data_IF_672173186890
#
_entry.id   IF_672173186890
#
_cell.length_a   1.000
_cell.length_b   1.000
_cell.length_c   1.000
_cell.angle_alpha   90.00
_cell.angle_beta   90.00
_cell.angle_gamma   90.00
#
_symmetry.space_group_name_H-M   'P 1'
#
loop_
_entity.id
_entity.type
_entity.pdbx_description
1 polymer ?
#
# COMPACT_ATOMS: atom_id res chain seq x y z
N UNK A 1 -4.37 5.25 -33.38
CA UNK A 1 -3.59 5.13 -32.30
C UNK A 1 -3.55 3.72 -31.36
N UNK A 2 -4.94 3.24 -31.64
CA UNK A 2 -4.12 1.57 -30.56
C UNK A 2 -3.51 0.47 -30.96
N UNK A 3 -2.70 0.48 -32.56
CA UNK A 3 -1.94 -0.59 -32.50
C UNK A 3 -0.60 0.33 -32.49
N UNK A 4 -0.60 1.65 -32.07
CA UNK A 4 0.88 2.42 -31.14
C UNK A 4 0.65 2.22 -30.03
N UNK A 5 -0.34 2.46 -28.88
CA UNK A 5 -0.33 2.26 -27.70
C UNK A 5 0.30 0.90 -26.97
N UNK A 6 -0.47 -0.09 -28.30
CA UNK A 6 0.47 -1.82 -27.74
C UNK A 6 1.86 -1.61 -28.09
N UNK A 7 2.84 -0.75 -28.80
CA UNK A 7 4.08 -1.03 -28.74
C UNK A 7 4.61 0.36 -27.51
N UNK A 8 4.17 1.01 -27.79
CA UNK A 8 4.58 2.17 -26.66
C UNK A 8 4.39 1.52 -25.40
N UNK A 9 3.47 1.49 -24.90
CA UNK A 9 3.02 0.50 -23.07
C UNK A 9 4.37 0.04 -22.92
N UNK A 10 4.75 -1.51 -23.45
CA UNK A 10 5.87 -2.02 -22.99
C UNK A 10 6.98 -1.69 -23.22
N UNK A 11 7.55 -0.73 -24.43
CA UNK A 11 8.76 -0.54 -24.20
C UNK A 11 8.80 0.64 -23.14
N UNK A 12 7.81 1.95 -22.77
CA UNK A 12 7.64 2.21 -21.66
C UNK A 12 7.63 1.65 -19.82
N UNK A 13 7.15 0.44 -20.33
CA UNK A 13 7.15 -0.45 -19.05
C UNK A 13 8.98 -1.23 -18.75
N UNK A 14 9.28 -1.34 -19.73
CA UNK A 14 10.81 -2.41 -19.91
C UNK A 14 11.56 -1.27 -19.57
N UNK A 15 11.62 0.14 -19.89
CA UNK A 15 12.27 1.24 -19.64
C UNK A 15 12.25 1.52 -17.90
N UNK A 16 11.13 1.61 -17.41
CA UNK A 16 10.40 2.23 -16.02
C UNK A 16 11.39 1.16 -15.41
N UNK A 17 10.87 -0.03 -15.77
CA UNK A 17 11.85 -1.64 -14.78
C UNK A 17 12.71 -1.35 -14.95
N UNK A 18 13.93 -1.18 -16.00
CA UNK A 18 15.66 -0.80 -16.01
C UNK A 18 15.60 0.42 -15.41
N UNK A 19 14.96 1.10 -15.61
CA UNK A 19 15.52 2.76 -14.92
C UNK A 19 15.49 2.60 -13.07
N UNK A 20 14.22 1.90 -12.86
CA UNK A 20 13.75 1.36 -11.80
C UNK A 20 15.02 0.35 -11.04
N UNK A 21 14.90 -0.63 -11.39
CA UNK A 21 16.65 -1.42 -11.54
C UNK A 21 17.70 -0.25 -11.12
N UNK A 22 17.68 -0.04 -12.19
CA UNK A 22 19.24 0.53 -11.78
C UNK A 22 19.40 1.99 -11.06
N UNK A 23 18.87 2.85 -10.73
CA UNK A 23 18.48 3.50 -10.08
C UNK A 23 18.26 3.45 -8.85
N UNK A 24 17.26 2.42 -7.97
CA UNK A 24 17.52 2.04 -6.83
C UNK A 24 18.27 1.57 -6.34
N UNK A 25 18.53 0.77 -4.59
CA UNK A 25 19.40 0.33 -3.95
C UNK A 25 19.71 -0.80 -4.30
N UNK A 26 21.11 -1.68 -4.56
CA UNK A 26 21.51 -2.97 -4.85
C UNK A 26 20.95 -4.34 -4.23
N UNK A 27 20.62 -5.63 -4.96
CA UNK A 27 19.46 -6.79 -4.05
C UNK A 27 18.25 -6.35 -3.93
N UNK A 28 17.92 -7.35 -3.92
CA UNK A 28 16.23 -7.72 -3.63
C UNK A 28 15.62 -6.72 -2.86
N UNK A 29 16.11 -6.43 -1.69
CA UNK A 29 15.66 -5.65 -0.29
C UNK A 29 16.34 -4.37 -0.64
N UNK A 30 17.33 -3.89 -1.42
CA UNK A 30 17.83 -2.27 -1.62
C UNK A 30 16.27 -1.97 -2.96
N UNK A 31 15.71 -3.17 -3.84
CA UNK A 31 14.59 -2.93 -4.68
C UNK A 31 13.72 -2.51 -3.60
N UNK A 32 13.02 -3.45 -2.67
CA UNK A 32 12.25 -3.12 -1.94
C UNK A 32 12.55 -2.22 -0.87
N UNK A 33 13.23 -1.61 -0.55
CA UNK A 33 13.65 -0.37 0.52
C UNK A 33 13.49 0.89 -1.06
N UNK A 34 13.67 0.91 -2.38
CA UNK A 34 13.05 1.99 -3.13
C UNK A 34 11.92 1.97 -2.65
N UNK A 35 10.79 1.45 -2.58
CA UNK A 35 9.24 1.25 -3.02
C UNK A 35 9.22 1.84 -1.46
N UNK A 36 10.09 1.49 -0.33
CA UNK A 36 9.90 2.18 1.07
C UNK A 36 10.22 3.48 0.92
N UNK A 37 11.12 4.04 0.16
CA UNK A 37 11.62 5.42 -0.03
C UNK A 37 10.86 6.43 -0.49
N UNK A 38 10.36 5.45 -1.24
CA UNK A 38 8.75 6.58 -2.02
C UNK A 38 8.01 6.70 -1.31
N UNK A 39 7.33 5.94 -0.59
CA UNK A 39 6.62 5.87 0.10
C UNK A 39 5.87 5.72 1.54
N UNK A 40 7.12 5.60 2.50
CA UNK A 40 7.37 5.64 4.15
C UNK A 40 8.55 6.82 4.26
N UNK A 41 8.55 7.15 5.50
CA UNK A 41 9.58 7.58 5.98
C UNK A 41 10.83 6.91 6.41
N UNK A 42 10.93 5.80 6.25
CA UNK A 42 11.66 5.01 6.70
C UNK A 42 12.70 5.30 8.00
N UNK A 43 12.02 6.03 9.32
CA UNK A 43 12.35 6.18 10.45
C UNK A 43 12.82 5.09 11.07
N UNK A 44 13.96 4.23 11.57
CA UNK A 44 14.55 2.99 11.97
C UNK A 44 13.71 2.75 13.72
N UNK A 45 13.57 3.74 14.29
CA UNK A 45 12.84 3.66 15.51
C UNK A 45 11.02 3.35 15.79
N UNK A 46 11.17 3.41 14.41
CA UNK A 46 9.61 2.91 14.30
C UNK A 46 9.00 2.18 13.15
N UNK A 47 10.26 1.11 12.78
CA UNK A 47 9.89 0.08 11.95
C UNK A 47 10.59 -1.37 12.74
N UNK A 48 10.40 -2.37 12.44
CA UNK A 48 10.46 -3.61 12.80
C UNK A 48 12.20 -4.04 11.49
N UNK A 49 12.07 -5.25 12.58
CA UNK A 49 13.74 -4.97 11.99
C UNK A 49 13.73 -6.65 11.99
N UNK A 50 15.27 -7.41 10.60
CA UNK A 50 15.58 -8.47 10.59
C UNK A 50 17.16 -8.45 11.15
N UNK A 51 17.43 -8.79 12.09
CA UNK A 51 18.99 -8.33 12.84
C UNK A 51 18.72 -7.05 13.07
N UNK A 52 20.03 -6.31 12.21
CA UNK A 52 20.13 -4.73 12.26
C UNK A 52 19.38 -4.45 10.90
N UNK A 53 18.68 -5.00 10.32
CA UNK A 53 18.11 -4.28 9.20
C UNK A 53 17.26 -4.26 9.26
N UNK A 54 16.78 -2.84 8.67
CA UNK A 54 14.89 -2.41 9.04
C UNK A 54 14.33 -2.41 7.94
N UNK A 55 12.94 -3.31 8.12
CA UNK A 55 12.34 -3.76 6.79
C UNK A 55 12.10 -2.41 5.60
N UNK A 56 12.05 -2.52 4.46
CA UNK A 56 11.29 -1.49 4.05
C UNK A 56 10.46 -0.74 4.04
N UNK A 57 9.86 -0.87 4.98
CA UNK A 57 8.50 0.35 5.54
C UNK A 57 8.68 0.40 7.10
N UNK A 58 7.99 1.16 7.35
CA UNK A 58 7.65 1.41 9.16
C UNK A 58 6.74 0.44 9.36
N UNK A 59 6.44 0.47 10.66
CA UNK A 59 5.90 -0.47 11.06
C UNK A 59 4.16 -0.29 10.71
N UNK A 60 4.02 0.93 10.83
CA UNK A 60 2.32 1.13 10.15
C UNK A 60 2.10 0.99 9.19
N UNK A 61 3.02 1.89 7.93
CA UNK A 61 3.08 0.87 6.49
C UNK A 61 2.73 -0.21 6.13
N UNK A 62 3.87 -0.94 6.98
CA UNK A 62 4.09 -2.50 6.96
C UNK A 62 2.84 -3.23 7.59
N UNK A 63 2.01 -2.32 7.80
CA UNK A 63 0.51 -2.93 8.54
C UNK A 63 -0.02 -3.03 7.15
N UNK A 64 -0.07 -1.41 6.94
CA UNK A 64 -1.35 -1.11 5.71
C UNK A 64 -0.99 -1.74 4.62
N UNK A 65 -0.02 -1.92 4.11
CA UNK A 65 0.14 -2.64 2.66
C UNK A 65 -0.25 -3.99 2.62
N UNK A 66 0.42 -4.51 3.87
CA UNK A 66 0.02 -6.03 3.66
C UNK A 66 -0.98 -6.29 4.23
N UNK A 67 -1.96 -5.45 4.45
CA UNK A 67 -3.23 -5.38 5.14
C UNK A 67 -3.89 -5.31 3.76
N UNK A 68 -3.77 -4.43 2.88
CA UNK A 68 -4.34 -4.12 1.81
C UNK A 68 -4.11 -5.14 0.78
N UNK A 69 -3.13 -5.99 0.62
CA UNK A 69 -2.66 -6.80 -0.40
C UNK A 69 -3.35 -8.02 0.01
N UNK A 70 -3.18 -8.77 1.40
CA UNK A 70 -4.00 -9.66 1.56
C UNK A 70 -5.24 -9.45 1.70
N UNK A 71 -6.13 -7.96 2.06
CA UNK A 71 -7.54 -7.82 1.04
C UNK A 71 -8.06 -8.14 0.08
N UNK A 72 -7.21 -7.69 -1.08
CA UNK A 72 -7.38 -7.93 -2.45
C UNK A 72 -7.30 -9.21 -2.87
N UNK A 73 -6.21 -9.94 -2.21
CA UNK A 73 -6.57 -11.66 -3.03
C UNK A 73 -7.58 -12.09 -1.82
N UNK A 74 -8.17 -12.17 -0.28
CA UNK A 74 -9.08 -12.60 -0.12
C UNK A 74 -10.28 -12.17 -0.89
N UNK A 75 -10.67 -10.64 -1.38
CA UNK A 75 -12.20 -10.37 -1.83
C UNK A 75 -11.69 -11.24 -3.14
N UNK A 76 -10.50 -11.35 -3.80
CA UNK A 76 -10.31 -11.86 -5.06
C UNK A 76 -10.87 -13.83 -4.93
N UNK A 77 -10.83 -14.21 -3.92
CA UNK A 77 -10.86 -15.71 -4.12
C UNK A 77 -12.41 -15.55 -3.38
N UNK A 78 -12.85 -14.39 -3.04
CA UNK A 78 -14.29 -14.47 -2.27
C UNK A 78 -15.47 -14.26 -3.69
N UNK A 79 -14.36 -13.37 -4.20
CA UNK A 79 -15.89 -13.36 -5.68
C UNK A 79 -14.66 -12.30 -6.32
N UNK A 80 -14.42 -12.69 -7.64
CA UNK A 80 -13.16 -12.13 -8.22
C UNK A 80 -14.00 -10.75 -9.14
N UNK A 81 -15.58 -10.91 -9.28
CA UNK A 81 -16.07 -9.80 -10.10
C UNK A 81 -17.38 -9.08 -9.19
N UNK A 82 -16.85 -9.21 -7.75
CA UNK A 82 -18.04 -8.52 -7.15
C UNK A 82 -17.68 -7.42 -6.60
N UNK A 83 -18.52 -6.17 -7.12
CA UNK A 83 -17.96 -5.19 -7.88
C UNK A 83 -19.06 -3.94 -6.23
N UNK A 84 -20.06 -4.60 -5.88
CA UNK A 84 -20.53 -3.83 -4.67
C UNK A 84 -19.76 -3.34 -4.07
N UNK A 85 -19.92 -1.62 -3.61
CA UNK A 85 -19.31 -1.20 -1.92
C UNK A 85 -20.10 -1.83 -1.19
N UNK A 86 -19.37 -2.05 -0.14
CA UNK A 86 -19.54 -2.66 1.13
C UNK A 86 -21.00 -2.07 1.64
N UNK A 87 -21.90 -2.85 2.90
CA UNK A 87 -22.82 -2.35 3.18
C UNK A 87 -22.41 -1.11 4.46
N UNK A 88 -23.76 -0.18 4.36
CA UNK A 88 -23.65 1.40 5.30
C UNK A 88 -22.99 0.61 6.71
N UNK A 89 -23.01 -0.21 7.21
CA UNK A 89 -22.71 -1.54 8.82
C UNK A 89 -21.30 -1.60 8.38
N UNK A 90 -20.36 -1.95 7.41
CA UNK A 90 -19.48 -2.52 7.38
C UNK A 90 -18.51 -1.17 6.66
N UNK A 91 -18.82 -0.29 6.24
CA UNK A 91 -17.94 0.98 5.89
C UNK A 91 -18.21 2.27 6.72
N UNK A 92 -19.49 1.84 8.02
CA UNK A 92 -18.61 2.48 9.12
C UNK A 92 -17.76 1.85 9.67
N UNK A 93 -17.49 0.46 9.97
CA UNK A 93 -16.74 -0.10 10.50
C UNK A 93 -15.11 -0.19 9.73
N UNK A 94 -15.36 0.38 8.94
CA UNK A 94 -13.95 0.45 7.65
C UNK A 94 -13.81 2.05 8.32
N UNK A 95 -14.74 2.35 7.90
CA UNK A 95 -14.06 4.43 8.54
C UNK A 95 -13.75 4.72 9.94
N UNK A 96 -14.65 3.31 11.22
CA UNK A 96 -13.80 3.56 12.15
C UNK A 96 -12.10 3.42 11.68
N UNK A 97 -11.79 2.50 11.45
CA UNK A 97 -10.22 1.61 11.39
C UNK A 97 -9.56 2.88 10.88
N UNK A 98 -10.02 3.99 9.74
CA UNK A 98 -9.68 4.82 9.07
C UNK A 98 -9.37 6.03 10.51
N UNK A 99 -10.15 6.42 10.98
CA UNK A 99 -10.10 7.28 12.04
C UNK A 99 -9.14 6.51 13.41
N UNK A 100 -9.63 5.77 13.74
CA UNK A 100 -8.25 5.30 15.03
C UNK A 100 -6.75 5.40 14.15
N UNK A 101 -6.53 5.32 13.10
CA UNK A 101 -5.64 5.12 12.42
C UNK A 101 -5.07 6.72 12.02
N UNK A 102 -5.91 7.49 11.80
CA UNK A 102 -5.82 8.87 11.89
C UNK A 102 -4.98 9.93 12.99
N UNK A 103 -5.98 9.29 13.77
CA UNK A 103 -6.06 9.52 14.75
C UNK A 103 -4.04 9.06 15.77
N UNK A 104 -4.33 7.94 15.56
CA UNK A 104 -2.74 6.87 16.04
C UNK A 104 -1.34 8.09 14.92
N UNK A 105 -2.19 8.04 13.83
CA UNK A 105 -1.04 8.63 12.85
C UNK A 105 -0.72 10.01 13.45
N UNK A 106 -1.42 10.95 13.58
CA UNK A 106 -1.52 12.33 14.00
C UNK A 106 -1.18 12.37 15.81
N UNK A 107 -1.04 11.58 16.39
CA UNK A 107 -0.43 11.66 18.10
C UNK A 107 1.59 11.20 17.57
N UNK A 108 1.33 10.12 16.76
CA UNK A 108 2.89 9.47 16.70
C UNK A 108 3.70 10.77 15.68
N UNK A 109 2.96 11.66 15.01
CA UNK A 109 3.49 12.68 14.29
C UNK A 109 3.80 13.86 15.02
N UNK A 110 2.66 14.35 16.19
CA UNK A 110 3.00 14.81 17.22
C UNK A 110 4.29 14.63 18.30
N UNK A 111 4.25 13.43 18.39
CA UNK A 111 5.60 12.88 19.10
C UNK A 111 6.80 12.94 18.54
N UNK A 112 6.69 12.52 16.73
CA UNK A 112 8.08 13.30 16.35
C UNK A 112 8.53 14.61 16.33
N UNK A 113 7.31 15.50 15.97
CA UNK A 113 8.02 17.13 16.22
C UNK A 113 8.26 17.66 17.51
N UNK A 114 7.86 16.87 18.60
CA UNK A 114 8.13 17.10 19.83
C UNK A 114 9.63 16.76 20.19
N UNK A 115 9.82 15.81 19.36
CA UNK A 115 11.16 15.22 19.80
C UNK A 115 12.53 15.98 18.87
N UNK A 116 11.91 15.97 17.92
CA UNK A 116 13.13 16.94 16.75
C UNK A 116 13.31 18.14 16.59
N UNK A 117 12.50 19.00 17.77
CA UNK A 117 11.82 20.42 17.82
C UNK A 117 11.70 21.12 19.40
N UNK A 118 12.68 20.94 20.11
CA UNK A 118 12.80 21.42 21.30
C UNK A 118 11.71 22.54 22.24
N UNK A 119 10.63 22.21 22.78
CA UNK A 119 9.86 23.02 23.02
C UNK A 119 8.77 23.48 22.03
N UNK A 120 8.88 22.47 20.81
CA UNK A 120 7.08 23.09 19.88
C UNK A 120 6.21 22.24 20.50
N UNK A 121 5.30 22.59 20.62
CA UNK A 121 3.61 22.50 21.08
C UNK A 121 3.82 21.96 22.66
N UNK A 122 4.17 22.78 23.62
CA UNK A 122 4.34 22.17 25.05
C UNK A 122 3.45 22.53 25.39
N UNK A 123 2.15 23.13 25.01
CA UNK A 123 1.02 22.92 25.53
C UNK A 123 -0.05 21.88 25.04
N UNK A 124 0.03 21.34 23.92
CA UNK A 124 -1.12 19.96 23.31
C UNK A 124 -0.15 19.06 23.91
N UNK A 125 -0.90 18.07 24.98
CA UNK A 125 -0.12 16.69 25.56
C UNK A 125 -0.34 15.85 24.25
N UNK A 126 0.75 14.71 24.36
CA UNK A 126 0.48 13.86 23.30
C UNK A 126 -0.58 12.58 24.44
N UNK A 127 -1.57 12.38 23.23
CA UNK A 127 -2.52 11.25 23.64
C UNK A 127 -1.98 9.84 24.89
N UNK A 128 -0.81 9.59 24.13
CA UNK A 128 -0.02 8.51 24.46
C UNK A 128 1.18 8.68 23.81
N UNK A 129 2.13 7.62 24.46
CA UNK A 129 3.35 7.17 24.11
C UNK A 129 3.28 6.25 22.85
N UNK A 130 3.49 6.98 21.37
CA UNK A 130 3.39 5.84 20.46
C UNK A 130 4.36 4.97 20.64
N UNK A 131 4.06 3.81 19.98
CA UNK A 131 4.59 2.21 19.88
C UNK A 131 4.05 1.62 18.62
N UNK A 132 5.86 0.64 18.07
CA UNK A 132 5.36 -0.34 17.53
C UNK A 132 3.85 -1.15 17.29
N UNK A 133 3.39 -1.20 18.09
CA UNK A 133 1.98 -2.38 18.34
C UNK A 133 1.03 -1.51 17.86
N UNK A 134 0.89 -0.81 18.06
CA UNK A 134 -0.52 0.38 17.89
C UNK A 134 -0.33 0.70 16.18
N UNK A 135 1.42 1.53 15.82
CA UNK A 135 1.01 1.84 14.35
C UNK A 135 0.76 0.40 13.76
N UNK A 136 0.99 -0.72 13.94
CA UNK A 136 1.03 -1.96 13.00
C UNK A 136 -0.47 -2.31 12.89
N UNK A 137 -1.20 -2.56 13.92
CA UNK A 137 -2.99 -2.66 13.77
C UNK A 137 -3.40 -1.51 13.51
N UNK A 138 -3.26 -0.29 13.56
CA UNK A 138 -4.05 0.91 13.04
C UNK A 138 -3.69 0.99 11.55
N UNK A 139 -2.43 0.57 11.64
CA UNK A 139 -2.05 -0.01 9.61
C UNK A 139 -2.72 -0.63 9.01
N UNK A 140 -2.78 -1.75 9.73
CA UNK A 140 -3.92 -2.97 9.36
C UNK A 140 -5.42 -2.69 8.87
N UNK A 141 -5.51 -1.98 10.02
CA UNK A 141 -7.16 -1.99 10.10
C UNK A 141 -7.30 -0.71 8.97
N UNK A 142 -6.22 -0.06 8.44
CA UNK A 142 -6.57 1.17 7.49
C UNK A 142 -6.23 0.34 5.90
N UNK A 143 -5.51 -0.95 5.77
CA UNK A 143 -5.19 -1.15 4.97
C UNK A 143 -6.26 -2.31 4.43
N UNK A 144 -7.21 -2.64 5.49
CA UNK A 144 -8.62 -3.68 5.01
C UNK A 144 -9.33 -2.80 4.41
N UNK A 145 -9.76 -1.38 4.75
CA UNK A 145 -10.40 -0.17 4.29
C UNK A 145 -9.74 0.15 3.03
N UNK A 146 -8.62 0.36 2.36
CA UNK A 146 -8.28 0.53 1.22
C UNK A 146 -8.21 -0.67 0.23
N UNK A 147 -8.02 -1.74 0.63
CA UNK A 147 -8.13 -3.08 -0.41
C UNK A 147 -9.60 -3.38 -0.32
N UNK A 148 -10.56 -2.77 0.13
CA UNK A 148 -12.04 -3.07 0.07
C UNK A 148 -12.87 -2.47 -0.46
N UNK A 149 -12.04 -0.71 -0.36
CA UNK A 149 -12.54 0.22 -1.24
C UNK A 149 -11.86 -0.13 -2.98
N UNK A 150 -10.78 0.15 -2.81
CA UNK A 150 -10.26 -0.03 -3.92
C UNK A 150 -10.90 -1.25 -5.08
N UNK A 151 -10.97 -2.30 -4.51
CA UNK A 151 -11.39 -3.90 -5.43
C UNK A 151 -12.48 -3.88 -5.91
N UNK A 152 -13.55 -2.92 -4.87
CA UNK A 152 -14.73 -2.96 -5.25
C UNK A 152 -14.76 -1.31 -6.93
N UNK A 153 -14.09 -0.78 -6.52
CA UNK A 153 -13.66 0.65 -7.45
C UNK A 153 -13.00 0.30 -8.83
N UNK A 154 -12.20 -0.97 -8.63
CA UNK A 154 -11.67 -1.53 -9.96
C UNK A 154 -12.38 -2.38 -10.62
N UNK A 155 -13.25 -3.59 -9.37
CA UNK A 155 -13.88 -4.15 -10.21
C UNK A 155 -15.50 -3.18 -11.34
N UNK A 156 -15.95 -1.93 -10.38
CA UNK A 156 -16.58 -1.19 -11.31
C UNK A 156 -16.47 -1.06 -12.14
N UNK A 157 -15.20 -0.82 -12.39
CA UNK A 157 -14.77 0.31 -13.81
C UNK A 157 -14.10 -1.09 -14.80
N UNK A 158 -13.73 -1.72 -14.36
CA UNK A 158 -12.96 -2.87 -15.37
C UNK A 158 -14.00 -4.15 -16.26
N UNK A 159 -14.69 -4.93 -15.46
CA UNK A 159 -15.29 -5.35 -16.42
C UNK A 159 -17.08 -5.17 -16.95
N UNK A 160 -16.82 -5.82 -18.10
CA UNK A 160 -18.17 -5.50 -18.82
C UNK A 160 -19.70 -5.78 -18.10
N UNK A 161 -19.79 -7.17 -17.54
CA UNK A 161 -20.19 -7.90 -16.49
C UNK A 161 -19.60 -7.87 -15.47
N UNK A 162 -20.46 -6.95 -14.14
CA UNK A 162 -20.31 -7.23 -12.77
C UNK A 162 -21.35 -8.06 -11.73
N UNK A 163 -20.71 -8.68 -11.00
CA UNK A 163 -21.34 -8.92 -10.01
C UNK A 163 -21.52 -7.97 -8.84
N UNK A 164 -23.41 -7.43 -8.49
CA UNK A 164 -23.95 -5.93 -8.02
C UNK A 164 -23.70 -6.73 -6.69
N UNK A 165 -23.52 -7.73 -5.86
CA UNK A 165 -23.02 -8.02 -4.96
C UNK A 165 -21.89 -7.29 -3.74
N UNK A 166 -22.04 -7.21 -3.06
CA UNK A 166 -20.99 -6.15 -2.26
C UNK A 166 -19.46 -6.97 -2.06
N UNK A 167 -18.48 -6.59 -2.41
CA UNK A 167 -16.81 -7.28 -2.47
C UNK A 167 -16.86 -7.71 -0.70
N UNK A 168 -16.86 -6.64 -0.14
CA UNK A 168 -16.95 -7.03 1.36
C UNK A 168 -18.69 -7.01 1.99
N UNK A 169 -19.50 -8.30 1.95
CA UNK A 169 -20.67 -7.89 2.00
C UNK A 169 -21.21 -8.57 3.46
N UNK A 170 -20.52 -9.17 4.00
CA UNK A 170 -21.03 -9.93 5.48
C UNK A 170 -19.93 -9.60 6.25
N UNK A 171 -20.69 -10.02 7.44
CA UNK A 171 -19.91 -9.85 9.17
C UNK A 171 -18.74 -10.62 9.22
N UNK A 172 -19.48 -11.97 8.47
CA UNK A 172 -18.39 -13.08 8.29
C UNK A 172 -16.95 -12.92 7.74
N UNK A 173 -17.08 -12.45 7.17
CA UNK A 173 -15.98 -12.00 5.83
C UNK A 173 -15.07 -10.93 6.34
N UNK A 174 -15.83 -10.12 6.78
CA UNK A 174 -14.93 -8.72 7.69
C UNK A 174 -14.37 -9.82 8.83
N UNK A 175 -15.10 -10.77 9.61
CA UNK A 175 -14.56 -10.95 11.07
C UNK A 175 -13.46 -12.32 10.53
N UNK A 176 -13.33 -12.70 9.74
CA UNK A 176 -12.31 -14.15 8.50
C UNK A 176 -11.45 -12.67 8.67
N UNK A 177 -11.07 -11.63 7.64
CA UNK A 177 -10.23 -11.24 7.75
C UNK A 177 -9.44 -9.98 8.81
N UNK A 178 -10.52 -9.66 9.70
CA UNK A 178 -9.56 -9.38 10.97
C UNK A 178 -9.05 -10.53 11.54
N UNK A 179 -9.89 -11.66 11.76
CA UNK A 179 -8.95 -12.96 12.02
C UNK A 179 -7.31 -13.25 11.64
N UNK A 180 -7.84 -13.07 10.04
CA UNK A 180 -6.57 -13.53 9.70
C UNK A 180 -5.46 -12.37 9.51
N UNK A 181 -5.55 -10.87 9.53
CA UNK A 181 -4.63 -10.08 9.74
C UNK A 181 -4.08 -9.72 10.90
N UNK A 182 -4.85 -10.34 12.11
CA UNK A 182 -4.69 -10.50 13.65
C UNK A 182 -3.54 -11.50 13.66
N UNK A 183 -3.59 -12.34 13.04
CA UNK A 183 -2.92 -13.67 12.99
C UNK A 183 -1.45 -13.36 12.00
N UNK A 184 -1.46 -12.39 10.96
CA UNK A 184 -0.41 -11.70 10.53
C UNK A 184 0.23 -10.75 11.26
N UNK A 185 -0.38 -10.17 11.75
CA UNK A 185 0.17 -9.13 13.08
C UNK A 185 0.71 -9.64 14.20
N UNK A 186 0.41 -10.81 14.25
CA UNK A 186 0.97 -11.94 15.74
C UNK A 186 2.17 -12.39 14.91
N UNK A 187 2.50 -12.68 13.98
CA UNK A 187 3.62 -13.14 13.18
C UNK A 187 4.59 -12.25 12.87
N UNK A 188 4.03 -10.89 12.36
CA UNK A 188 4.91 -9.81 12.75
C UNK A 188 5.68 -9.47 13.46
N UNK A 189 4.80 -9.04 14.88
CA UNK A 189 4.74 -8.69 16.32
C UNK A 189 5.64 -10.04 16.89
N UNK A 190 5.91 -11.17 16.70
CA UNK A 190 7.05 -12.39 16.73
C UNK A 190 8.68 -11.76 16.63
N UNK A 191 9.03 -10.64 15.31
CA UNK A 191 10.01 -10.19 15.30
C UNK A 191 10.81 -11.43 14.25
N UNK A 192 9.77 -13.01 14.28
CA UNK A 192 10.88 -13.96 13.92
C UNK A 192 11.52 -13.49 12.25
N UNK A 193 12.71 -13.61 11.88
CA UNK A 193 12.80 -13.40 10.74
C UNK A 193 12.53 -14.47 9.65
N UNK A 194 11.69 -15.93 9.99
CA UNK A 194 10.62 -16.34 9.32
C UNK A 194 9.45 -15.44 9.22
N UNK A 195 9.20 -14.81 9.85
CA UNK A 195 7.77 -14.36 8.96
C UNK A 195 8.32 -12.31 8.59
N UNK A 196 9.05 -12.02 9.26
CA UNK A 196 9.37 -10.73 8.75
C UNK A 196 10.16 -11.09 7.66
N UNK A 197 10.58 -12.03 6.80
CA UNK A 197 11.52 -11.92 5.21
C UNK A 197 10.16 -11.91 4.28
N UNK A 198 8.83 -12.96 4.29
CA UNK A 198 8.01 -12.73 3.51
C UNK A 198 7.59 -11.48 3.39
N UNK A 199 6.70 -10.70 4.72
CA UNK A 199 6.17 -9.67 4.70
C UNK A 199 7.03 -8.52 4.41
N UNK A 200 8.10 -8.09 4.51
CA UNK A 200 8.92 -7.11 3.62
C UNK A 200 8.62 -7.05 2.53
N UNK A 201 8.11 -8.76 1.56
CA UNK A 201 8.17 -8.56 -0.27
C UNK A 201 6.70 -8.26 -0.25
N UNK A 202 5.55 -9.02 0.59
CA UNK A 202 4.26 -8.89 1.31
C UNK A 202 3.87 -7.05 0.89
N UNK A 203 4.56 -6.68 1.64
CA UNK A 203 4.15 -5.06 1.81
C UNK A 203 4.26 -4.67 1.12
N UNK A 204 5.59 -4.48 0.38
CA UNK A 204 6.00 -4.12 -0.71
C UNK A 204 5.14 -4.17 -2.39
N UNK A 205 4.81 -5.47 -2.75
CA UNK A 205 3.93 -5.87 -3.48
C UNK A 205 2.47 -5.49 -3.41
N UNK A 206 1.78 -5.29 -2.01
CA UNK A 206 0.70 -4.61 -1.62
C UNK A 206 1.14 -3.29 -2.46
N UNK A 207 2.13 -2.32 -2.09
CA UNK A 207 1.97 -0.77 -2.37
C UNK A 207 2.08 -1.10 -4.33
N UNK A 208 3.19 -1.64 -4.76
CA UNK A 208 2.94 -1.59 -6.22
C UNK A 208 1.67 -2.24 -6.99
N UNK A 209 0.72 -3.17 -6.05
CA UNK A 209 -0.32 -3.18 -6.89
C UNK A 209 -1.39 -2.15 -6.25
N UNK A 210 -1.48 -1.47 -5.04
CA UNK A 210 -2.20 -0.71 -5.13
C UNK A 210 -2.34 0.03 -5.80
N UNK A 211 -0.83 0.52 -6.34
CA UNK A 211 -0.45 2.10 -7.42
C UNK A 211 -0.93 1.37 -8.77
N UNK A 212 -0.80 0.05 -9.00
CA UNK A 212 -0.73 -0.30 -10.16
C UNK A 212 -2.41 -0.34 -10.47
N UNK A 213 -3.17 -1.11 -9.95
CA UNK A 213 -4.57 -0.84 -9.81
C UNK A 213 -5.15 0.97 -10.04
N UNK A 214 -4.84 1.82 -9.14
CA UNK A 214 -5.53 2.97 -9.44
C UNK A 214 -5.21 3.44 -10.63
N UNK A 215 -3.60 3.17 -10.97
CA UNK A 215 -3.42 3.49 -12.57
C UNK A 215 -3.20 3.26 -13.12
N UNK A 216 -4.47 1.83 -13.38
CA UNK A 216 -5.17 1.44 -14.21
C UNK A 216 -6.43 1.66 -14.35
N UNK A 217 -6.98 2.18 -13.39
CA UNK A 217 -8.45 2.81 -13.48
C UNK A 217 -8.13 4.11 -14.45
N UNK A 218 -7.27 4.85 -13.50
CA UNK A 218 -6.86 6.25 -14.18
C UNK A 218 -6.86 5.94 -15.99
N UNK A 219 -6.04 4.77 -15.92
CA UNK A 219 -5.86 4.75 -17.40
C UNK A 219 -6.85 4.62 -18.37
N UNK A 220 -7.77 3.15 -17.68
CA UNK A 220 -9.26 3.15 -18.07
C UNK A 220 -9.98 4.12 -18.81
N UNK A 221 -9.98 4.99 -17.91
CA UNK A 221 -11.20 6.21 -17.63
C UNK A 221 -10.36 7.27 -18.71
N UNK A 222 -9.39 7.62 -19.04
CA UNK A 222 -8.42 8.34 -19.86
C UNK A 222 -8.76 7.71 -21.64
N UNK A 223 -8.79 6.60 -21.68
CA UNK A 223 -8.67 5.57 -22.86
C UNK A 223 -10.16 5.08 -23.33
N UNK A 224 -11.09 6.06 -22.12
CA UNK A 224 -12.57 5.04 -22.21
C UNK A 224 -12.77 3.46 -22.84
N UNK A 225 -11.95 2.92 -21.63
CA UNK A 225 -12.20 1.64 -21.48
C UNK A 225 -13.03 1.31 -20.38
N UNK A 226 -13.51 1.75 -19.38
CA UNK A 226 -14.59 1.34 -18.63
C UNK A 226 -15.53 0.31 -18.73
N UNK A 227 -16.03 -0.54 -18.37
CA UNK A 227 -16.61 -1.34 -18.65
C UNK A 227 -16.86 -2.58 -19.75
N UNK A 228 -15.59 -2.34 -20.29
CA UNK A 228 -15.34 -3.44 -21.72
C UNK A 228 -14.80 -4.27 -21.56
N UNK A 229 -14.10 -5.14 -20.12
CA UNK A 229 -13.08 -6.06 -20.37
C UNK A 229 -13.88 -7.39 -20.11
N UNK A 230 -14.09 -8.48 -20.56
CA UNK A 230 -14.23 -9.62 -20.12
C UNK A 230 -13.98 -10.53 -19.47
N UNK A 231 -12.45 -10.61 -19.92
CA UNK A 231 -11.47 -11.23 -19.01
C UNK A 231 -10.26 -10.67 -18.53
N UNK A 232 -9.23 -11.29 -17.41
CA UNK A 232 -8.54 -10.16 -17.20
C UNK A 232 -7.08 -10.25 -18.53
N UNK A 233 -6.86 -11.28 -19.21
CA UNK A 233 -5.98 -11.09 -20.09
C UNK A 233 -6.37 -9.99 -21.24
N UNK A 234 -7.49 -9.40 -21.11
CA UNK A 234 -7.25 -8.46 -22.12
C UNK A 234 -7.24 -6.74 -21.68
N UNK A 235 -7.21 -6.99 -20.52
CA UNK A 235 -6.79 -5.67 -19.06
C UNK A 235 -5.34 -5.84 -19.42
N UNK A 236 -4.54 -6.69 -20.12
CA UNK A 236 -2.77 -6.16 -19.49
C UNK A 236 -2.24 -5.00 -20.12
N UNK A 237 -2.92 -4.39 -20.85
CA UNK A 237 -2.88 -3.31 -21.32
C UNK A 237 -2.32 -2.39 -20.33
N UNK A 238 -4.02 -2.20 -19.98
CA UNK A 238 -4.24 -1.30 -18.72
C UNK A 238 -3.27 -1.31 -17.83
N UNK A 239 -3.30 -2.57 -16.98
CA UNK A 239 -2.54 -2.92 -15.94
C UNK A 239 -0.81 -2.38 -16.33
N UNK A 240 -0.33 -3.27 -17.41
CA UNK A 240 1.16 -2.88 -17.57
C UNK A 240 1.09 -0.90 -17.57
N UNK A 241 0.05 -0.30 -18.23
CA UNK A 241 0.27 0.95 -18.15
C UNK A 241 0.13 1.74 -16.73
N UNK A 242 -0.78 1.07 -15.84
CA UNK A 242 -0.97 1.30 -14.71
C UNK A 242 0.36 1.05 -13.88
N UNK A 243 0.85 0.04 -13.90
CA UNK A 243 2.62 -0.84 -13.64
C UNK A 243 3.50 0.72 -14.05
N UNK A 244 3.75 0.91 -15.16
CA UNK A 244 4.76 2.05 -15.56
C UNK A 244 4.32 3.22 -14.92
N UNK A 245 3.09 3.63 -14.83
CA UNK A 245 2.92 4.83 -13.99
C UNK A 245 2.86 5.07 -12.60
N UNK A 246 3.05 3.87 -11.68
CA UNK A 246 3.42 3.02 -10.78
C UNK A 246 5.29 3.54 -10.41
N UNK A 247 5.58 3.03 -11.46
CA UNK A 247 6.89 3.12 -11.03
C UNK A 247 7.66 4.60 -11.42
N UNK A 248 7.14 5.13 -12.22
CA UNK A 248 7.65 6.34 -12.54
C UNK A 248 7.08 7.25 -11.65
N UNK A 249 6.12 7.19 -10.97
CA UNK A 249 5.63 7.69 -9.54
C UNK A 249 6.54 7.93 -8.48
N UNK A 250 7.18 6.28 -8.38
CA UNK A 250 8.03 6.07 -7.42
C UNK A 250 10.04 6.53 -7.76
N UNK A 251 9.87 6.30 -8.91
CA UNK A 251 11.33 7.26 -9.21
C UNK A 251 11.28 8.01 -9.12
N UNK A 252 10.39 8.94 -9.29
CA UNK A 252 10.42 10.59 -9.31
C UNK A 252 10.14 10.96 -7.78
N UNK A 253 9.16 10.33 -6.93
CA UNK A 253 9.67 10.69 -5.56
C UNK A 253 10.96 10.17 -4.87
N UNK A 254 11.31 9.10 -5.65
CA UNK A 254 13.22 8.49 -5.16
C UNK A 254 13.72 9.87 -5.61
N UNK A 255 14.03 9.45 -6.65
CA UNK A 255 15.20 11.23 -7.16
C UNK A 255 14.75 12.13 -6.51
N UNK A 256 13.81 12.38 -6.21
CA UNK A 256 13.60 14.31 -5.64
C UNK A 256 14.22 13.70 -4.06
N UNK A 257 13.75 12.81 -3.46
CA UNK A 257 13.90 12.83 -1.93
C UNK A 257 15.44 12.60 -1.70
N UNK A 258 15.65 11.60 -2.82
CA UNK A 258 17.39 11.82 -3.00
C UNK A 258 18.24 13.00 -3.39
N UNK A 259 17.53 13.57 -4.24
CA UNK A 259 18.63 14.95 -4.55
C UNK A 259 18.50 15.83 -3.41
N UNK A 260 17.35 15.69 -2.48
CA UNK A 260 16.75 16.75 -1.20
C UNK A 260 18.02 16.50 0.37
N UNK A 261 18.05 15.04 0.25
CA UNK A 261 18.61 14.02 1.07
C UNK A 261 20.16 13.64 1.44
N UNK A 262 20.32 13.60 0.27
CA UNK A 262 21.73 12.79 -0.46
C UNK A 262 21.85 11.41 -0.10
N UNK A 263 20.79 10.90 0.61
CA UNK A 263 20.72 9.53 1.32
C UNK A 263 19.50 8.93 0.96
N UNK A 264 19.51 7.21 0.67
CA UNK A 264 18.64 6.43 0.75
C UNK A 264 18.02 5.49 2.40
N UNK A 265 18.40 6.45 3.09
CA UNK A 265 17.77 6.26 4.25
C UNK A 265 16.80 7.22 4.75
N UNK A 266 17.00 7.16 6.11
CA UNK A 266 15.15 7.84 6.66
C UNK A 266 15.94 9.40 6.83
N UNK A 267 14.43 10.43 6.56
CA UNK A 267 14.80 11.69 6.42
C UNK A 267 16.05 12.43 7.55
N UNK A 268 17.13 12.91 7.38
CA UNK A 268 17.91 13.55 8.06
C UNK A 268 17.41 14.83 8.85
N UNK A 269 16.37 14.37 9.85
CA UNK A 269 16.15 15.08 10.86
C UNK A 269 16.94 15.64 11.72
N UNK A 270 17.62 16.87 11.49
CA UNK A 270 18.20 18.12 12.48
C UNK A 270 19.32 16.88 13.29
#
# INVERSE_FOLDING_TARGET
>A
MQKIVKWIVPLAALLAIGAYVYITPPGLLGKADGVGYAICHRISERSFHIGERQLPMCARDTGTFTSAAVTLIFLSIIGSKRSGMPPKKIILTLGAFFLIWAIDGSNSYLYLIKQTYPGAFPQIPNIYIPNNILRLLTGSGMGMGMGAVLYAAFNQTAWKEVDARPALGSWRDLGLLIGTMLLIDLAILSESPIALYPIAFISVLGVVTLLTLIFSVVWMMVMRQENTFTSIREMWLALTAGLTLALIMLLVIDLLRLRLTGTWGAFPLG
#
